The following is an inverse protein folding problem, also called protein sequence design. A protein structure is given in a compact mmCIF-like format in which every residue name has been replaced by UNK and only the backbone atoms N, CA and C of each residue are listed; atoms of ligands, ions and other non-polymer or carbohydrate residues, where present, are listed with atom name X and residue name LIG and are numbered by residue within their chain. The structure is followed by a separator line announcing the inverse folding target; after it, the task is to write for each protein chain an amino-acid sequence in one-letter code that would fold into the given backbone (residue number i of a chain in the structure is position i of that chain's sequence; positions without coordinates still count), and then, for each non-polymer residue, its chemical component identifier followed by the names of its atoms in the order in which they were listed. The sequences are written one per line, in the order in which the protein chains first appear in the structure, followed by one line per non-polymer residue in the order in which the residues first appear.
data_IF_655708460472
#
_entry.id   IF_655708460472
#
_cell.length_a   1.000
_cell.length_b   1.000
_cell.length_c   1.000
_cell.angle_alpha   90.00
_cell.angle_beta   90.00
_cell.angle_gamma   90.00
#
_symmetry.space_group_name_H-M   'P 1'
#
loop_
_entity.id
_entity.type
_entity.pdbx_description
1 polymer ?
#
# COMPACT_ATOMS: atom_id res chain seq x y z
N UNK A 1 77.57 -0.38 -6.16
CA UNK A 1 78.74 -1.63 -5.40
C UNK A 1 79.22 -2.40 -6.47
N UNK A 2 80.42 -2.39 -6.64
CA UNK A 2 82.01 -2.77 -7.45
C UNK A 2 82.38 -3.49 -6.32
N UNK A 3 83.26 -5.07 -6.70
CA UNK A 3 84.26 -5.53 -6.45
C UNK A 3 85.67 -4.39 -6.23
N UNK A 4 86.39 -4.38 -5.74
CA UNK A 4 87.85 -3.75 -5.94
C UNK A 4 88.15 -4.14 -7.06
N UNK A 5 88.37 -3.04 -8.22
CA UNK A 5 88.86 -2.86 -9.68
C UNK A 5 90.19 -2.10 -9.70
N UNK A 6 90.86 -2.28 -8.88
CA UNK A 6 92.65 -1.24 -8.89
C UNK A 6 93.54 -2.42 -8.89
N UNK A 7 94.64 -2.24 -9.62
CA UNK A 7 95.80 -3.02 -9.85
C UNK A 7 96.49 -3.69 -8.39
N UNK A 8 96.11 -3.32 -7.63
CA UNK A 8 96.75 -4.17 -6.09
C UNK A 8 95.55 -4.91 -5.79
N UNK A 9 94.22 -5.35 -6.61
CA UNK A 9 93.66 -6.51 -6.30
C UNK A 9 93.98 -7.55 -6.73
N UNK A 10 93.87 -9.16 -5.65
CA UNK A 10 93.98 -10.47 -6.50
C UNK A 10 92.68 -11.19 -6.75
N UNK A 11 92.83 -11.72 -7.99
CA UNK A 11 91.59 -12.48 -8.48
C UNK A 11 91.01 -13.64 -7.54
N UNK A 12 91.49 -14.16 -6.36
CA UNK A 12 91.07 -15.54 -5.33
C UNK A 12 90.84 -14.43 -3.84
N UNK A 13 90.07 -14.61 -3.20
CA UNK A 13 90.05 -14.34 -2.17
C UNK A 13 90.69 -14.72 -1.10
N UNK A 14 91.85 -14.31 -0.21
CA UNK A 14 92.39 -14.66 0.55
C UNK A 14 92.26 -15.38 1.74
N UNK A 15 92.35 -16.62 2.01
CA UNK A 15 92.21 -17.59 3.33
C UNK A 15 91.94 -16.74 4.47
N UNK A 16 90.45 -16.53 4.65
CA UNK A 16 90.24 -16.22 6.31
C UNK A 16 90.98 -16.18 7.25
N UNK A 17 91.78 -15.02 7.90
CA UNK A 17 92.38 -15.42 9.09
C UNK A 17 91.64 -16.31 10.42
N UNK A 18 92.54 -16.81 11.27
CA UNK A 18 91.35 -17.59 12.63
C UNK A 18 91.09 -16.15 13.36
N UNK A 19 89.74 -16.16 14.08
CA UNK A 19 89.51 -15.75 14.84
C UNK A 19 90.60 -14.90 15.99
N UNK A 20 90.85 -14.17 16.30
CA UNK A 20 91.94 -13.44 17.13
C UNK A 20 91.00 -12.48 18.42
N UNK A 21 89.58 -12.52 18.22
CA UNK A 21 88.94 -12.39 19.80
C UNK A 21 87.43 -12.75 19.08
N UNK A 22 86.95 -13.52 21.05
CA UNK A 22 85.65 -13.77 21.02
C UNK A 22 84.61 -12.99 21.50
N UNK A 23 85.39 -11.73 22.34
CA UNK A 23 84.94 -10.13 22.91
C UNK A 23 84.91 -9.48 21.58
N UNK A 24 83.47 -9.12 21.85
CA UNK A 24 83.26 -7.43 20.32
C UNK A 24 84.30 -6.22 20.82
N UNK A 25 84.49 -6.10 19.91
CA UNK A 25 85.62 -4.89 20.01
C UNK A 25 85.24 -3.62 18.78
N UNK A 26 85.35 -2.41 18.79
CA UNK A 26 85.32 -1.41 18.25
C UNK A 26 86.30 -1.04 17.83
N UNK A 27 85.98 0.16 16.59
CA UNK A 27 87.05 1.22 15.93
C UNK A 27 87.59 2.41 16.97
N UNK A 28 88.70 2.33 16.99
CA UNK A 28 89.52 3.75 18.08
C UNK A 28 90.00 4.22 16.83
N UNK A 29 90.85 5.71 17.33
CA UNK A 29 91.28 6.64 16.30
C UNK A 29 92.83 6.22 17.18
N UNK A 30 93.06 5.30 17.72
CA UNK A 30 94.37 5.34 18.60
C UNK A 30 93.81 6.33 19.82
N UNK A 31 95.44 6.43 20.35
CA UNK A 31 95.62 7.05 21.91
C UNK A 31 95.94 6.55 23.47
N UNK A 32 96.86 7.06 24.00
CA UNK A 32 97.28 6.50 25.09
C UNK A 32 98.29 5.32 24.52
N UNK A 33 99.09 5.46 23.62
CA UNK A 33 99.83 4.38 23.20
C UNK A 33 99.36 3.02 22.51
N UNK A 34 98.01 3.32 22.47
CA UNK A 34 97.04 2.34 21.48
C UNK A 34 97.45 2.59 19.95
N UNK A 35 97.59 2.06 19.18
CA UNK A 35 97.31 2.27 18.07
C UNK A 35 95.95 2.34 17.32
N UNK A 36 95.78 3.15 16.24
CA UNK A 36 94.47 3.31 15.46
C UNK A 36 93.80 1.62 14.84
N UNK A 37 92.52 1.57 15.39
CA UNK A 37 92.09 0.30 14.60
C UNK A 37 92.67 -0.11 12.93
N UNK A 38 93.04 -1.05 12.66
CA UNK A 38 93.33 -1.50 11.08
C UNK A 38 92.60 -2.74 11.02
N UNK A 39 90.92 -2.72 10.42
CA UNK A 39 90.10 -3.76 10.46
C UNK A 39 90.94 -4.90 9.48
N UNK A 40 91.65 -4.39 7.99
CA UNK A 40 92.48 -5.40 7.74
C UNK A 40 91.56 -6.29 6.01
N UNK A 41 92.37 -6.73 5.35
CA UNK A 41 91.62 -7.04 4.59
C UNK A 41 90.59 -8.07 4.37
N UNK A 42 90.69 -9.43 5.62
CA UNK A 42 89.40 -9.74 5.66
C UNK A 42 88.43 -9.45 5.65
N UNK A 43 88.53 -8.06 6.86
CA UNK A 43 86.64 -7.35 7.03
C UNK A 43 86.33 -6.73 6.03
N UNK A 44 87.10 -6.43 5.21
CA UNK A 44 86.85 -5.54 3.79
C UNK A 44 86.35 -6.61 2.99
N UNK A 45 87.12 -7.67 2.58
CA UNK A 45 86.23 -8.86 1.80
C UNK A 45 85.08 -9.23 1.96
N UNK A 46 85.28 -9.40 3.24
CA UNK A 46 83.83 -10.08 3.43
C UNK A 46 82.99 -9.29 3.44
N UNK A 47 82.78 -8.06 4.02
CA UNK A 47 81.72 -6.76 3.94
C UNK A 47 81.79 -6.52 2.45
N UNK A 48 82.40 -6.82 1.54
CA UNK A 48 82.01 -6.47 0.43
C UNK A 48 81.24 -7.90 -0.25
N UNK A 49 81.84 -8.91 -0.03
CA UNK A 49 80.97 -10.12 -0.42
C UNK A 49 79.92 -9.91 -0.02
N UNK A 50 79.42 -9.58 0.88
CA UNK A 50 78.34 -9.70 1.65
C UNK A 50 77.46 -8.75 1.14
N UNK A 51 77.77 -7.73 0.42
CA UNK A 51 76.92 -6.80 -0.26
C UNK A 51 76.93 -6.83 -1.78
N UNK A 52 78.22 -7.62 -2.34
CA UNK A 52 77.54 -8.01 -3.47
C UNK A 52 76.84 -9.48 -3.81
N UNK A 53 76.73 -9.98 -2.78
CA UNK A 53 75.75 -10.96 -2.36
C UNK A 53 74.55 -11.13 -2.60
N UNK A 54 74.13 -9.09 -1.76
CA UNK A 54 72.59 -9.09 -1.80
C UNK A 54 72.14 -9.05 -3.00
N UNK A 55 73.14 -7.71 -4.04
CA UNK A 55 72.79 -7.84 -5.59
C UNK A 55 72.68 -9.20 -6.42
N UNK A 56 73.99 -10.28 -5.91
CA UNK A 56 73.25 -12.02 -6.86
C UNK A 56 72.23 -12.12 -6.55
N UNK A 57 71.89 -12.25 -5.31
CA UNK A 57 70.66 -12.83 -4.67
C UNK A 57 69.45 -12.37 -5.21
N UNK A 58 69.23 -10.90 -5.83
CA UNK A 58 68.12 -10.12 -6.37
C UNK A 58 68.37 -10.19 -8.30
N UNK A 59 69.30 -10.67 -8.65
CA UNK A 59 69.55 -11.11 -9.87
C UNK A 59 70.26 -9.83 -10.37
N UNK A 60 71.08 -8.77 -9.89
CA UNK A 60 71.28 -7.56 -10.51
C UNK A 60 73.04 -7.61 -10.36
N UNK A 61 73.49 -7.40 -11.41
CA UNK A 61 75.08 -7.43 -11.80
C UNK A 61 75.43 -6.05 -11.29
N UNK A 62 76.45 -6.34 -10.54
CA UNK A 62 77.76 -4.86 -10.27
C UNK A 62 77.53 -4.14 -11.09
N UNK A 63 77.57 -2.58 -11.01
CA UNK A 63 77.82 -1.80 -12.09
C UNK A 63 78.65 -0.67 -11.07
N UNK A 64 79.43 -0.11 -11.87
CA UNK A 64 80.39 0.96 -10.80
C UNK A 64 79.96 1.97 -10.98
N UNK A 65 79.19 2.04 -12.34
CA UNK A 65 78.79 3.83 -12.38
C UNK A 65 77.43 4.02 -11.63
N UNK A 66 76.97 3.00 -10.40
CA UNK A 66 75.59 3.15 -9.83
C UNK A 66 75.74 3.24 -8.81
N UNK A 67 75.09 4.09 -7.73
CA UNK A 67 74.94 4.08 -6.30
C UNK A 67 73.80 3.43 -5.98
N UNK A 68 72.92 3.25 -5.84
CA UNK A 68 71.71 2.61 -5.35
C UNK A 68 71.03 0.99 -5.48
N UNK A 69 72.48 0.32 -5.91
CA UNK A 69 71.88 -1.11 -6.61
C UNK A 69 71.63 -2.21 -4.94
N UNK A 70 72.18 -1.49 -4.07
CA UNK A 70 71.84 -2.15 -2.99
C UNK A 70 70.62 -1.90 -2.14
N UNK A 71 69.95 -1.22 -1.77
CA UNK A 71 68.38 -0.35 -1.85
C UNK A 71 67.60 -1.42 -3.23
N UNK A 72 68.04 -1.32 -4.40
CA UNK A 72 67.19 -2.00 -5.57
C UNK A 72 67.39 -3.38 -5.21
N UNK A 73 68.47 -3.83 -4.93
CA UNK A 73 68.58 -5.43 -4.53
C UNK A 73 67.38 -5.98 -3.55
N UNK A 74 67.24 -4.97 -2.32
CA UNK A 74 66.37 -4.88 -1.47
C UNK A 74 64.95 -4.85 -1.39
N UNK A 75 64.37 -3.99 -2.28
CA UNK A 75 63.37 -3.79 -2.65
C UNK A 75 62.63 -4.65 -3.62
N UNK A 76 63.41 -5.58 -4.24
CA UNK A 76 63.16 -6.40 -5.38
C UNK A 76 63.20 -7.82 -4.29
N UNK A 77 63.76 -8.07 -3.59
CA UNK A 77 63.87 -8.93 -2.87
C UNK A 77 62.52 -9.62 -2.15
N UNK A 78 62.32 -8.34 -1.02
CA UNK A 78 61.23 -8.09 0.00
C UNK A 78 59.49 -8.11 -1.07
N UNK A 79 59.79 -7.85 -1.97
CA UNK A 79 58.69 -7.47 -2.69
C UNK A 79 58.48 -9.00 -3.29
N UNK A 80 59.22 -9.76 -4.31
CA UNK A 80 59.47 -11.45 -4.44
C UNK A 80 59.42 -12.10 -3.42
N UNK A 81 59.36 -12.21 -1.76
CA UNK A 81 59.29 -13.52 -1.38
C UNK A 81 57.88 -13.15 -0.41
N UNK A 82 56.82 -12.27 -0.86
CA UNK A 82 55.49 -11.96 -0.06
C UNK A 82 54.34 -12.18 -0.31
N UNK A 83 54.72 -13.57 -1.08
CA UNK A 83 53.72 -14.86 -1.36
C UNK A 83 52.19 -13.81 -2.30
N UNK A 84 51.10 -14.03 -1.82
CA UNK A 84 49.91 -13.43 -2.04
C UNK A 84 49.78 -12.00 -1.79
N UNK A 85 51.07 -11.12 -0.94
CA UNK A 85 50.81 -10.16 -0.59
C UNK A 85 51.41 -9.73 -2.09
N UNK A 86 52.82 -10.11 -2.43
CA UNK A 86 53.07 -10.08 -3.81
C UNK A 86 52.62 -9.92 -5.21
N UNK A 87 51.71 -10.86 -5.08
CA UNK A 87 50.17 -11.06 -6.35
C UNK A 87 49.23 -9.68 -6.24
N UNK A 88 49.15 -9.36 -4.89
CA UNK A 88 48.15 -8.03 -4.97
C UNK A 88 48.91 -6.95 -4.97
N UNK A 89 50.55 -6.97 -4.90
CA UNK A 89 51.47 -5.73 -4.58
C UNK A 89 51.44 -5.77 -6.87
N UNK A 90 51.56 -6.59 -7.12
CA UNK A 90 51.68 -6.89 -9.10
C UNK A 90 50.66 -6.45 -9.48
N UNK A 91 48.88 -6.35 -9.10
CA UNK A 91 47.68 -5.73 -9.60
C UNK A 91 48.30 -4.48 -9.87
N UNK A 92 48.10 -4.13 -11.21
CA UNK A 92 47.70 -2.70 -11.86
C UNK A 92 46.74 -2.01 -11.34
N UNK A 93 45.82 -1.18 -10.63
CA UNK A 93 44.96 -0.99 -10.90
C UNK A 93 43.93 -0.08 -11.63
N UNK A 94 43.10 -0.95 -12.00
CA UNK A 94 41.85 -0.54 -12.98
C UNK A 94 40.06 0.00 -12.54
N UNK A 95 39.91 1.05 -13.09
CA UNK A 95 38.43 1.35 -12.60
C UNK A 95 37.65 0.28 -13.04
N UNK A 96 36.65 -0.15 -11.84
CA UNK A 96 35.46 -0.80 -11.93
C UNK A 96 35.92 -2.27 -11.92
N UNK A 97 37.01 -2.85 -11.23
CA UNK A 97 37.32 -3.96 -11.49
C UNK A 97 37.73 -4.34 -9.81
N UNK A 98 37.49 -5.99 -9.85
CA UNK A 98 37.94 -6.34 -8.39
C UNK A 98 39.13 -7.26 -8.63
N UNK A 99 40.01 -7.87 -7.77
CA UNK A 99 41.19 -8.37 -7.25
C UNK A 99 40.48 -9.88 -7.26
N UNK A 100 41.06 -11.05 -7.32
CA UNK A 100 40.37 -12.88 -7.25
C UNK A 100 41.81 -13.47 -7.54
N UNK A 101 41.78 -14.38 -6.81
CA UNK A 101 43.16 -15.37 -6.90
C UNK A 101 42.86 -16.48 -8.45
N UNK A 102 43.65 -16.72 -8.91
CA UNK A 102 43.79 -17.04 -10.09
C UNK A 102 44.20 -18.73 -10.22
N UNK A 103 45.44 -18.58 -8.99
CA UNK A 103 46.31 -19.65 -8.48
C UNK A 103 46.67 -19.52 -7.16
N UNK A 104 47.59 -20.30 -6.34
CA UNK A 104 48.12 -19.97 -5.55
C UNK A 104 49.41 -18.54 -5.66
N UNK A 105 49.27 -17.61 -4.97
CA UNK A 105 49.93 -16.25 -4.87
C UNK A 105 50.03 -15.99 -6.41
N UNK A 106 48.64 -15.83 -6.71
CA UNK A 106 48.38 -15.27 -8.60
C UNK A 106 46.74 -15.09 -8.27
N UNK A 107 46.99 -13.49 -8.77
CA UNK A 107 45.79 -12.47 -8.76
C UNK A 107 45.96 -12.01 -10.23
N UNK A 108 44.11 -11.77 -10.54
CA UNK A 108 44.07 -11.18 -11.80
C UNK A 108 43.03 -10.33 -11.36
N UNK A 109 42.67 -8.92 -12.27
CA UNK A 109 41.37 -8.14 -11.79
C UNK A 109 40.39 -8.32 -12.84
N UNK A 110 39.39 -8.70 -12.31
CA UNK A 110 38.02 -9.15 -12.88
C UNK A 110 37.37 -7.74 -13.20
N UNK A 111 36.40 -7.50 -14.36
CA UNK A 111 35.28 -6.19 -14.36
C UNK A 111 34.34 -6.19 -13.33
N UNK A 112 33.82 -5.62 -12.68
CA UNK A 112 32.30 -5.95 -11.39
C UNK A 112 31.54 -4.99 -12.87
N UNK A 113 30.04 -5.38 -12.78
CA UNK A 113 29.03 -4.34 -13.11
C UNK A 113 28.76 -3.39 -12.44
N UNK A 114 28.02 -2.97 -12.99
CA UNK A 114 27.12 -1.73 -12.22
C UNK A 114 26.41 -1.98 -10.88
N UNK A 115 25.61 -2.70 -11.86
CA UNK A 115 24.75 -4.02 -10.74
C UNK A 115 25.84 -3.97 -9.16
N UNK A 116 27.02 -5.08 -9.26
CA UNK A 116 27.56 -5.47 -8.46
C UNK A 116 28.59 -4.46 -7.57
N UNK A 117 28.86 -3.29 -8.48
CA UNK A 117 29.49 -2.02 -7.74
C UNK A 117 28.43 -1.72 -6.68
N UNK A 118 27.17 -1.53 -7.30
CA UNK A 118 26.06 -0.75 -6.32
C UNK A 118 25.35 -2.08 -4.92
N UNK A 119 26.52 -3.09 -4.96
CA UNK A 119 26.22 -3.48 -3.73
C UNK A 119 26.95 -3.58 -2.58
N UNK A 120 28.30 -3.59 -3.15
CA UNK A 120 29.70 -4.14 -2.32
C UNK A 120 29.75 -2.68 -1.42
N UNK A 121 28.89 -2.05 -1.08
CA UNK A 121 29.46 -0.49 -0.65
C UNK A 121 28.14 -0.26 0.61
N UNK A 122 27.23 -1.25 0.80
CA UNK A 122 25.59 -0.96 1.31
C UNK A 122 25.74 -1.05 3.07
N UNK A 123 26.03 -0.79 3.81
CA UNK A 123 25.40 -0.55 5.54
C UNK A 123 25.02 -1.10 6.20
N UNK A 124 23.54 -1.50 4.86
CA UNK A 124 22.91 -2.43 6.31
C UNK A 124 22.07 -2.90 5.51
N UNK A 125 21.21 -4.05 5.77
CA UNK A 125 20.18 -5.04 5.40
C UNK A 125 19.53 -4.29 4.72
N UNK A 126 18.91 -3.08 5.04
CA UNK A 126 17.69 -3.06 3.99
C UNK A 126 18.42 -2.11 2.94
N UNK A 127 19.83 -1.63 2.74
CA UNK A 127 20.41 -0.87 1.48
C UNK A 127 20.56 -2.02 0.77
N UNK A 128 21.08 -3.24 1.17
CA UNK A 128 21.66 -4.05 0.37
C UNK A 128 20.40 -4.66 -0.49
N UNK A 129 19.18 -5.07 0.35
CA UNK A 129 18.00 -5.57 -0.30
C UNK A 129 17.55 -4.78 -0.83
N UNK A 130 17.37 -3.54 -0.95
CA UNK A 130 16.96 -2.45 -2.05
C UNK A 130 17.89 -2.82 -3.23
N UNK A 131 19.05 -2.76 -3.29
CA UNK A 131 20.37 -2.69 -3.94
C UNK A 131 20.00 -4.05 -4.96
N UNK A 132 19.60 -5.15 -4.40
CA UNK A 132 19.25 -6.25 -5.08
C UNK A 132 17.88 -6.61 -5.39
N UNK A 133 16.89 -5.42 -5.44
CA UNK A 133 15.71 -5.35 -5.80
C UNK A 133 14.63 -6.46 -4.82
N UNK A 134 14.92 -6.74 -3.81
CA UNK A 134 14.17 -7.79 -2.98
C UNK A 134 13.33 -7.03 -1.99
N UNK A 135 14.08 -5.70 -1.88
CA UNK A 135 12.99 -4.85 -1.06
C UNK A 135 11.55 -5.08 -1.30
N UNK A 136 10.52 -6.04 0.34
CA UNK A 136 9.48 -6.03 0.02
C UNK A 136 8.43 -4.96 0.14
N UNK A 137 8.84 -3.47 -0.32
CA UNK A 137 8.14 -2.34 0.26
C UNK A 137 7.26 -1.48 -1.17
N UNK A 138 7.74 -2.12 -2.58
CA UNK A 138 7.51 -1.33 -3.41
C UNK A 138 6.48 -1.74 -4.29
N UNK A 139 5.20 -2.14 -4.98
CA UNK A 139 4.64 -1.80 -6.04
C UNK A 139 5.08 -0.31 -6.33
N UNK A 140 6.05 -0.09 -7.12
CA UNK A 140 7.06 0.85 -7.31
C UNK A 140 5.74 1.42 -8.62
N UNK A 141 5.80 2.71 -9.07
CA UNK A 141 5.26 3.17 -9.76
C UNK A 141 5.48 2.87 -11.39
N UNK A 142 5.20 2.31 -12.20
CA UNK A 142 5.75 2.01 -13.82
C UNK A 142 5.76 3.05 -14.56
N UNK A 143 5.23 4.42 -13.65
CA UNK A 143 4.59 5.71 -14.35
C UNK A 143 3.46 6.07 -15.42
N UNK A 144 3.41 6.71 -15.81
CA UNK A 144 2.23 6.77 -16.88
C UNK A 144 2.05 5.94 -17.84
N UNK A 145 1.09 5.35 -17.75
CA UNK A 145 0.12 4.08 -18.35
C UNK A 145 -0.53 3.90 -19.48
N UNK A 146 -0.58 4.38 -20.58
CA UNK A 146 -2.18 4.50 -21.02
C UNK A 146 -3.42 3.45 -20.86
N UNK A 147 -4.53 2.96 -20.15
CA UNK A 147 -5.51 2.26 -20.57
C UNK A 147 -5.44 1.42 -21.53
N UNK A 148 -4.95 0.18 -21.39
CA UNK A 148 -5.24 -1.18 -22.15
C UNK A 148 -6.73 -1.18 -22.38
N UNK A 149 -6.88 -1.54 -23.67
CA UNK A 149 -8.16 -1.73 -24.54
C UNK A 149 -8.06 -2.89 -25.45
N UNK A 150 -8.99 -3.45 -25.55
CA UNK A 150 -9.51 -4.70 -26.82
C UNK A 150 -8.96 -5.50 -25.63
N UNK A 151 -8.19 -6.49 -26.69
CA UNK A 151 -7.31 -8.12 -26.06
C UNK A 151 -6.36 -7.51 -25.58
N UNK A 152 -5.56 -6.26 -24.98
CA UNK A 152 -4.20 -5.98 -25.00
C UNK A 152 -3.90 -6.36 -23.09
N UNK A 153 -3.13 -6.74 -22.93
CA UNK A 153 -2.80 -7.89 -21.74
C UNK A 153 -1.86 -6.57 -21.62
N UNK A 154 -1.21 -6.87 -19.90
CA UNK A 154 -0.09 -5.82 -19.24
C UNK A 154 0.73 -6.92 -19.01
N UNK A 155 1.72 -6.37 -17.96
CA UNK A 155 2.93 -7.26 -17.38
C UNK A 155 2.28 -8.26 -16.25
N UNK A 156 2.82 -9.51 -16.51
CA UNK A 156 2.87 -10.53 -15.21
C UNK A 156 2.76 -9.68 -13.85
N UNK A 157 1.84 -10.14 -12.94
CA UNK A 157 2.21 -9.98 -11.29
C UNK A 157 1.82 -8.97 -10.67
N UNK A 158 1.58 -8.05 -10.31
CA UNK A 158 1.35 -7.02 -9.30
C UNK A 158 1.77 -6.01 -9.68
N UNK A 159 1.26 -4.78 -10.61
CA UNK A 159 1.93 -3.70 -10.92
C UNK A 159 1.26 -2.25 -10.39
N UNK A 160 1.80 -1.31 -10.09
CA UNK A 160 1.00 -0.08 -10.18
C UNK A 160 1.74 1.27 -11.81
N UNK A 161 1.08 1.28 -11.38
CA UNK A 161 0.75 2.48 -12.82
C UNK A 161 -0.04 3.93 -12.44
N UNK A 162 0.08 5.08 -13.17
CA UNK A 162 -0.64 6.52 -13.10
C UNK A 162 -1.00 6.50 -14.12
N UNK A 163 -2.82 6.99 -13.74
CA UNK A 163 -3.51 7.49 -14.39
C UNK A 163 -3.26 8.82 -14.77
N UNK A 164 -3.02 9.37 -16.28
CA UNK A 164 -2.34 11.28 -16.61
C UNK A 164 -3.00 11.22 -17.58
N UNK A 165 -4.29 11.55 -18.17
CA UNK A 165 -4.36 11.77 -19.68
C UNK A 165 -4.53 11.04 -20.16
N UNK A 166 -4.77 9.50 -20.21
CA UNK A 166 -4.27 8.47 -21.25
C UNK A 166 -5.52 7.18 -20.85
N UNK A 167 -6.67 7.88 -21.18
CA UNK A 167 -7.71 6.61 -21.63
C UNK A 167 -8.44 6.40 -20.15
N UNK A 168 -7.85 6.72 -19.16
CA UNK A 168 -8.79 6.07 -18.07
C UNK A 168 -9.79 6.59 -17.60
N UNK A 169 -10.92 6.11 -17.03
CA UNK A 169 -12.22 6.78 -16.39
C UNK A 169 -12.08 7.86 -15.79
N UNK A 170 -10.67 8.71 -15.22
CA UNK A 170 -10.68 9.58 -14.84
C UNK A 170 -9.29 10.32 -14.78
N UNK A 171 -8.97 11.38 -15.53
CA UNK A 171 -7.82 12.30 -15.81
C UNK A 171 -6.57 11.83 -14.82
N UNK A 172 -6.90 11.49 -13.93
CA UNK A 172 -5.10 11.78 -12.73
C UNK A 172 -6.05 10.65 -12.08
N UNK A 173 -4.61 9.74 -11.85
CA UNK A 173 -5.33 8.89 -10.87
C UNK A 173 -4.25 7.67 -10.19
N UNK A 174 -4.18 6.65 -9.76
CA UNK A 174 -3.27 5.38 -9.43
C UNK A 174 -4.07 4.33 -9.76
N UNK A 175 -3.41 3.02 -10.50
CA UNK A 175 -3.89 2.46 -10.98
C UNK A 175 -3.07 1.02 -10.34
N UNK A 176 -3.68 0.17 -9.88
CA UNK A 176 -3.52 -1.23 -9.60
C UNK A 176 -3.81 -2.37 -10.71
N UNK A 177 -2.88 -2.90 -11.47
CA UNK A 177 -2.66 -4.05 -11.99
C UNK A 177 -2.17 -5.78 -11.48
N UNK A 178 -3.19 -6.72 -11.89
CA UNK A 178 -3.02 -7.97 -11.19
C UNK A 178 -3.48 -8.70 -12.44
N UNK A 179 -2.19 -9.67 -12.97
CA UNK A 179 -1.94 -10.16 -14.13
C UNK A 179 -1.28 -11.65 -13.32
N UNK A 180 -1.95 -13.04 -13.77
CA UNK A 180 -1.50 -14.19 -13.37
C UNK A 180 0.00 -14.54 -14.33
N UNK A 181 0.27 -15.25 -13.74
CA UNK A 181 1.63 -15.46 -14.09
C UNK A 181 1.50 -17.15 -15.39
N UNK A 182 0.43 -17.65 -15.20
CA UNK A 182 0.25 -18.90 -16.24
C UNK A 182 -1.29 -18.33 -16.62
N UNK A 183 -2.07 -17.84 -15.98
CA UNK A 183 -2.92 -17.36 -17.00
C UNK A 183 -3.62 -15.79 -17.38
N UNK A 184 -3.98 -16.29 -18.46
CA UNK A 184 -4.33 -14.72 -18.99
C UNK A 184 -5.26 -13.93 -18.57
N UNK A 185 -5.63 -14.25 -17.44
CA UNK A 185 -6.62 -13.35 -16.50
C UNK A 185 -6.24 -12.23 -15.65
N UNK A 186 -6.97 -10.84 -16.30
CA UNK A 186 -6.55 -9.69 -15.23
C UNK A 186 -7.14 -8.76 -15.08
N UNK A 187 -6.93 -8.29 -14.08
CA UNK A 187 -7.89 -6.91 -12.90
C UNK A 187 -7.12 -5.78 -12.96
N UNK A 188 -8.04 -4.48 -13.10
CA UNK A 188 -7.32 -3.12 -12.72
C UNK A 188 -8.09 -2.71 -11.51
N UNK A 189 -7.54 -2.19 -10.88
CA UNK A 189 -8.24 -1.18 -9.84
C UNK A 189 -7.66 0.18 -10.43
N UNK A 190 -8.71 0.80 -10.34
CA UNK A 190 -8.19 2.83 -10.49
C UNK A 190 -8.60 3.03 -9.40
N UNK A 191 -7.94 4.17 -8.62
CA UNK A 191 -8.34 5.30 -7.16
C UNK A 191 -7.77 6.50 -8.73
N UNK A 192 -8.71 7.65 -8.86
CA UNK A 192 -8.59 8.81 -9.01
C UNK A 192 -8.64 9.98 -8.20
N UNK A 193 -7.64 10.63 -8.83
CA UNK A 193 -7.65 12.10 -7.80
C UNK A 193 -8.78 12.97 -7.40
N UNK A 194 -9.04 13.42 -6.23
CA UNK A 194 -10.90 13.60 -6.31
C UNK A 194 -10.51 14.95 -6.87
N UNK A 195 -9.45 15.60 -7.27
CA UNK A 195 -9.45 17.51 -7.81
C UNK A 195 -9.33 17.80 -6.95
N UNK A 196 -9.79 17.85 -5.83
CA UNK A 196 -10.19 18.61 -4.48
C UNK A 196 -9.83 18.17 -3.15
N UNK A 197 -8.69 19.19 -2.25
CA UNK A 197 -8.58 18.38 -0.91
C UNK A 197 -9.54 18.09 -0.18
N UNK A 198 -9.03 17.18 0.06
CA UNK A 198 -10.54 16.21 1.16
C UNK A 198 -11.89 15.79 0.58
N UNK A 199 -11.77 16.16 -0.30
CA UNK A 199 -13.22 15.32 -1.26
C UNK A 199 -12.64 14.06 -1.40
N UNK A 200 -13.71 13.48 -2.07
CA UNK A 200 -13.94 11.79 -2.37
C UNK A 200 -13.76 11.30 -3.60
N UNK A 201 -12.41 10.47 -3.29
CA UNK A 201 -12.10 9.73 -4.94
C UNK A 201 -13.08 9.10 -5.52
N UNK A 202 -13.34 9.21 -6.95
CA UNK A 202 -13.55 8.15 -7.53
C UNK A 202 -13.18 6.89 -7.79
N UNK A 203 -13.74 5.50 -7.54
CA UNK A 203 -13.05 4.16 -7.91
C UNK A 203 -13.13 3.79 -8.71
N UNK A 204 -12.71 2.67 -9.96
CA UNK A 204 -12.94 2.15 -10.57
C UNK A 204 -12.74 0.71 -10.61
N UNK A 205 -12.98 -0.38 -11.25
CA UNK A 205 -12.69 -1.74 -11.19
C UNK A 205 -13.01 -2.33 -13.08
N UNK A 206 -12.42 -3.20 -13.31
CA UNK A 206 -12.57 -4.11 -14.70
C UNK A 206 -12.08 -5.09 -14.78
N UNK A 207 -12.41 -5.98 -15.07
CA UNK A 207 -11.33 -7.03 -15.72
C UNK A 207 -11.22 -7.93 -16.91
N UNK A 208 -10.41 -8.47 -17.06
CA UNK A 208 -10.39 -9.41 -18.74
C UNK A 208 -10.21 -10.70 -18.05
N UNK A 209 -11.21 -11.73 -18.62
CA UNK A 209 -11.36 -12.78 -18.73
C UNK A 209 -10.04 -13.71 -19.15
N UNK A 210 -9.76 -14.48 -18.22
CA UNK A 210 -8.63 -15.85 -18.81
C UNK A 210 -8.73 -16.67 -19.94
N UNK A 211 -9.01 -16.06 -21.47
CA UNK A 211 -9.20 -16.19 -22.72
C UNK A 211 -7.77 -15.73 -23.65
N UNK A 212 -7.65 -15.96 -24.50
CA UNK A 212 -7.03 -15.38 -25.63
C UNK A 212 -7.43 -13.92 -26.19
N UNK A 213 -8.76 -14.47 -26.44
CA UNK A 213 -9.45 -13.80 -27.22
C UNK A 213 -10.79 -12.76 -26.23
N UNK A 214 -10.40 -12.55 -24.92
CA UNK A 214 -11.34 -11.98 -24.20
C UNK A 214 -10.52 -10.50 -24.27
N UNK A 215 -11.98 -9.68 -24.16
CA UNK A 215 -11.88 -8.18 -24.17
C UNK A 215 -11.86 -7.79 -22.92
N UNK A 216 -11.20 -6.68 -22.22
CA UNK A 216 -11.04 -5.92 -21.29
C UNK A 216 -13.29 -5.42 -21.24
N UNK A 217 -13.54 -5.89 -19.68
CA UNK A 217 -14.53 -5.12 -19.11
C UNK A 217 -15.00 -3.51 -19.39
N UNK A 218 -16.20 -3.01 -19.65
CA UNK A 218 -16.11 -2.07 -19.40
C UNK A 218 -15.89 -1.33 -18.08
N UNK A 219 -14.66 -0.19 -18.00
CA UNK A 219 -14.74 0.17 -16.06
C UNK A 219 -15.85 0.57 -15.52
N UNK A 220 -16.04 -0.35 -14.70
CA UNK A 220 -17.38 -0.30 -13.81
C UNK A 220 -16.92 0.85 -12.29
N UNK A 221 -17.41 2.05 -12.13
CA UNK A 221 -17.17 2.62 -10.42
C UNK A 221 -18.03 2.20 -9.78
N UNK A 222 -17.68 1.85 -8.84
CA UNK A 222 -17.18 1.21 -7.21
C UNK A 222 -18.05 2.71 -6.54
N UNK A 223 -19.53 2.03 -6.04
CA UNK A 223 -19.93 3.59 -5.07
C UNK A 223 -19.65 3.07 -3.31
N UNK A 224 -19.74 4.26 -2.68
CA UNK A 224 -19.35 4.38 -1.37
C UNK A 224 -21.27 4.58 -0.56
N UNK A 225 -20.94 4.39 0.88
CA UNK A 225 -22.04 5.39 1.44
C UNK A 225 -22.43 6.87 1.53
N UNK A 226 -20.80 7.47 1.02
CA UNK A 226 -20.80 8.87 0.63
C UNK A 226 -21.58 9.19 -1.07
N UNK A 227 -21.58 9.02 -1.89
CA UNK A 227 -21.85 8.83 -2.92
C UNK A 227 -23.39 9.20 -3.16
N UNK A 228 -23.95 9.32 -2.34
CA UNK A 228 -25.54 9.15 -2.41
C UNK A 228 -26.40 8.42 -3.59
N UNK A 229 -26.57 7.34 -3.45
CA UNK A 229 -26.90 6.65 -4.58
C UNK A 229 -28.39 6.32 -4.54
N UNK A 230 -29.61 6.41 -5.05
CA UNK A 230 -30.40 5.85 -5.58
C UNK A 230 -30.38 4.30 -5.77
N UNK A 231 -31.10 3.49 -5.25
CA UNK A 231 -30.85 1.92 -5.20
C UNK A 231 -31.19 1.94 -6.95
N UNK A 232 -30.90 1.13 -7.45
CA UNK A 232 -30.92 0.54 -9.09
C UNK A 232 -33.03 0.54 -9.44
N UNK A 233 -33.45 0.01 -8.44
CA UNK A 233 -34.86 0.04 -8.43
C UNK A 233 -35.72 0.84 -7.59
N UNK A 234 -34.92 1.98 -7.15
CA UNK A 234 -35.98 2.79 -7.23
C UNK A 234 -36.21 3.66 -8.05
N UNK A 235 -35.08 4.03 -9.37
CA UNK A 235 -35.28 4.57 -10.92
C UNK A 235 -36.77 4.93 -11.17
N UNK A 236 -37.62 3.79 -10.29
CA UNK A 236 -39.11 3.92 -10.95
C UNK A 236 -39.99 5.28 -10.39
N UNK A 237 -39.45 5.55 -9.11
CA UNK A 237 -40.07 6.42 -8.47
C UNK A 237 -39.13 8.09 -8.23
N UNK A 238 -38.15 8.30 -9.42
CA UNK A 238 -37.95 9.10 -9.98
C UNK A 238 -38.70 10.07 -10.47
N UNK A 239 -39.87 9.12 -11.45
CA UNK A 239 -41.09 9.54 -11.73
C UNK A 239 -41.60 9.68 -11.05
N UNK A 240 -42.78 10.53 -10.29
CA UNK A 240 -43.52 10.10 -9.65
C UNK A 240 -45.16 9.26 -10.26
N UNK A 241 -45.01 8.51 -9.41
CA UNK A 241 -46.12 7.82 -9.47
C UNK A 241 -47.60 7.95 -8.68
N UNK A 242 -48.48 7.78 -9.75
CA UNK A 242 -50.08 8.31 -8.70
C UNK A 242 -50.20 7.17 -7.59
N UNK A 243 -50.60 7.69 -6.10
CA UNK A 243 -50.63 6.52 -5.42
C UNK A 243 -52.19 7.09 -5.03
N UNK A 244 -53.85 6.79 -5.68
CA UNK A 244 -55.11 6.94 -5.43
C UNK A 244 -55.07 9.12 -5.69
N UNK A 245 -54.21 9.28 -7.26
CA UNK A 245 -54.43 10.62 -7.37
C UNK A 245 -53.14 11.42 -6.74
N UNK A 246 -52.42 10.64 -5.85
CA UNK A 246 -51.56 11.88 -5.46
C UNK A 246 -50.39 11.59 -6.18
N UNK A 247 -49.85 12.13 -6.56
CA UNK A 247 -48.17 11.91 -6.67
C UNK A 247 -47.15 11.40 -5.51
N UNK A 248 -46.74 10.76 -6.06
CA UNK A 248 -45.54 9.83 -4.86
C UNK A 248 -44.27 9.46 -5.85
N UNK A 249 -42.81 10.40 -5.16
CA UNK A 249 -41.67 10.10 -5.65
C UNK A 249 -40.89 9.09 -4.50
N UNK A 250 -41.39 9.14 -3.25
CA UNK A 250 -40.65 9.13 -2.37
C UNK A 250 -39.77 10.15 -1.54
N UNK A 251 -40.01 11.54 -2.00
CA UNK A 251 -39.25 12.53 -1.43
C UNK A 251 -40.31 12.88 0.01
N UNK A 252 -41.43 12.29 0.25
CA UNK A 252 -42.36 13.14 1.33
C UNK A 252 -43.12 11.93 1.78
N UNK A 253 -43.72 11.85 2.95
CA UNK A 253 -44.97 11.01 3.18
C UNK A 253 -46.41 11.07 2.47
N UNK A 254 -47.09 10.19 2.34
CA UNK A 254 -48.10 10.13 2.07
C UNK A 254 -49.25 10.41 3.34
N UNK A 255 -50.21 11.32 3.10
CA UNK A 255 -51.10 11.48 4.00
C UNK A 255 -52.14 10.87 3.60
N UNK A 256 -52.90 9.90 4.52
CA UNK A 256 -53.88 9.61 4.26
C UNK A 256 -55.07 10.05 4.97
N UNK A 257 -55.88 10.93 4.90
CA UNK A 257 -56.98 11.25 5.52
C UNK A 257 -57.79 9.89 5.81
N UNK A 258 -57.56 9.45 7.35
CA UNK A 258 -58.58 8.51 7.44
C UNK A 258 -60.74 9.19 7.18
N UNK A 259 -60.57 7.57 7.07
CA UNK A 259 -62.34 7.46 5.93
C UNK A 259 -63.62 8.96 6.69
N UNK A 260 -64.05 8.72 5.60
CA UNK A 260 -65.37 10.11 5.53
C UNK A 260 -65.07 10.87 6.74
N UNK A 261 -64.73 12.11 5.38
CA UNK A 261 -64.74 13.09 6.79
C UNK A 261 -65.94 13.85 7.93
N UNK A 262 -66.41 14.30 8.36
CA UNK A 262 -67.42 14.61 9.49
C UNK A 262 -68.66 15.32 8.83
N UNK A 263 -67.79 16.40 7.56
CA UNK A 263 -68.90 17.12 7.06
C UNK A 263 -69.55 15.70 5.69
N UNK A 264 -68.85 15.21 5.13
CA UNK A 264 -69.70 13.78 4.49
C UNK A 264 -70.61 13.08 5.29
N UNK A 265 -70.28 12.82 6.39
CA UNK A 265 -71.28 11.97 7.62
C UNK A 265 -71.87 12.93 7.76
N UNK A 266 -72.32 14.38 8.20
CA UNK A 266 -73.19 15.25 8.34
C UNK A 266 -74.23 15.49 7.14
N UNK A 267 -74.05 15.53 6.01
CA UNK A 267 -74.62 15.23 4.84
C UNK A 267 -75.22 14.13 4.16
N UNK A 268 -74.23 12.98 4.76
CA UNK A 268 -75.21 11.91 4.90
C UNK A 268 -76.58 10.69 5.50
N UNK A 269 -76.12 11.37 6.61
CA UNK A 269 -76.49 10.56 7.70
C UNK A 269 -77.52 11.76 8.44
N UNK A 270 -78.73 11.24 9.16
CA UNK A 270 -79.76 12.08 9.97
C UNK A 270 -78.39 12.13 11.33
N UNK A 271 -78.01 12.73 11.78
CA UNK A 271 -77.42 12.81 13.06
C UNK A 271 -77.86 13.62 14.46
N UNK A 272 -77.55 13.34 15.15
CA UNK A 272 -78.18 14.37 16.68
C UNK A 272 -79.26 13.60 16.82
N UNK A 273 -80.33 12.45 16.28
CA UNK A 273 -81.72 12.59 17.04
C UNK A 273 -81.66 11.08 18.02
N UNK A 274 -82.40 10.92 18.92
CA UNK A 274 -82.56 10.31 19.71
C UNK A 274 -84.20 10.31 20.64
N UNK A 275 -84.62 8.89 21.07
CA UNK A 275 -85.54 8.48 21.76
C UNK A 275 -85.67 9.30 22.96
N UNK A 276 -86.54 10.20 23.61
CA UNK A 276 -86.49 10.85 24.85
C UNK A 276 -87.42 9.97 25.48
N UNK A 277 -87.77 10.31 27.34
CA UNK A 277 -87.99 9.64 28.35
C UNK A 277 -89.48 8.94 27.30
N UNK A 278 -90.03 7.74 28.16
CA UNK A 278 -91.02 6.69 27.66
C UNK A 278 -92.21 7.37 28.29
N UNK A 279 -93.26 7.52 28.16
CA UNK A 279 -94.65 7.91 28.20
C UNK A 279 -95.94 7.03 27.99
N UNK A 280 -96.94 6.77 29.37
CA UNK A 280 -96.95 5.55 28.96
C UNK A 280 -98.78 6.65 30.01
N UNK A 281 -99.72 6.81 28.33
CA UNK A 281 -100.96 7.05 29.35
C UNK A 281 -101.92 6.31 30.29
N UNK A 282 -101.23 5.11 30.91
CA UNK A 282 -102.32 4.40 30.91
C UNK A 282 -103.53 3.82 30.40
N UNK A 283 -104.10 2.70 30.58
CA UNK A 283 -105.01 1.68 30.08
C UNK A 283 -105.70 2.79 29.13
N UNK A 284 -105.98 2.32 27.88
CA UNK A 284 -106.86 2.68 26.92
C UNK A 284 -107.91 1.24 26.10
N UNK A 285 -108.81 1.88 25.41
CA UNK A 285 -109.48 1.25 24.95
C UNK A 285 -108.88 0.22 23.82
N UNK A 286 -109.39 -1.10 22.98
CA UNK A 286 -108.40 -1.50 21.79
C UNK A 286 -108.73 -0.80 20.81
N UNK A 287 -109.69 0.29 20.55
CA UNK A 287 -110.04 1.44 20.14
C UNK A 287 -108.84 2.58 20.36
N UNK A 288 -107.94 2.57 21.39
CA UNK A 288 -107.36 3.44 21.18
C UNK A 288 -106.19 4.56 20.47
N UNK A 289 -106.01 5.87 21.07
CA UNK A 289 -106.11 6.63 19.76
C UNK A 289 -105.14 6.75 18.26
N UNK A 290 -106.28 6.65 17.36
CA UNK A 290 -105.49 6.26 15.80
C UNK A 290 -104.25 6.81 15.57
N UNK A 291 -103.71 7.04 16.26
CA UNK A 291 -101.96 7.65 16.26
C UNK A 291 -101.33 7.80 17.43
N UNK A 292 -100.07 7.86 17.45
CA UNK A 292 -99.27 8.33 18.58
C UNK A 292 -99.65 9.78 18.72
N UNK A 293 -99.25 10.72 19.73
CA UNK A 293 -99.03 11.66 19.88
C UNK A 293 -97.71 12.30 19.01
N UNK A 294 -98.70 13.77 18.30
CA UNK A 294 -97.64 14.18 17.73
C UNK A 294 -95.87 14.41 18.28
N UNK A 295 -95.20 14.63 17.12
CA UNK A 295 -93.42 14.05 17.61
C UNK A 295 -93.38 12.87 18.35
N UNK A 296 -94.15 12.03 18.53
CA UNK A 296 -94.12 10.74 19.32
C UNK A 296 -94.20 9.97 18.28
N UNK A 297 -92.99 8.62 18.61
CA UNK A 297 -93.41 7.57 18.10
C UNK A 297 -94.03 6.16 19.01
N UNK A 298 -94.89 5.26 18.54
CA UNK A 298 -95.38 4.17 19.19
C UNK A 298 -93.80 3.00 19.42
N UNK A 299 -93.21 2.75 20.84
CA UNK A 299 -92.31 2.74 21.09
C UNK A 299 -92.67 0.68 21.50
N UNK A 300 -93.91 0.57 22.38
CA UNK A 300 -94.22 -0.30 22.90
C UNK A 300 -95.94 -0.64 22.58
N UNK A 301 -96.39 -1.72 22.27
CA UNK A 301 -97.79 -1.89 22.28
C UNK A 301 -98.05 -3.30 23.08
N UNK A 302 -98.97 -3.40 24.47
CA UNK A 302 -99.14 -4.47 24.95
C UNK A 302 -100.82 -4.44 25.49
N UNK A 303 -101.22 -6.05 25.32
CA UNK A 303 -102.62 -6.27 25.65
C UNK A 303 -102.60 -6.44 27.18
N UNK A 304 -103.45 -5.66 28.09
CA UNK A 304 -103.76 -6.07 29.38
C UNK A 304 -104.40 -7.23 29.34
N UNK A 305 -103.64 -8.13 29.76
CA UNK A 305 -104.56 -9.57 30.06
C UNK A 305 -105.40 -10.07 31.68
N UNK A 306 -105.38 -8.63 32.08
CA UNK A 306 -106.77 -8.34 33.39
C UNK A 306 -108.22 -7.77 32.13
N UNK A 307 -108.40 -7.44 31.05
CA UNK A 307 -109.28 -7.31 30.16
C UNK A 307 -109.62 -7.84 29.31
N UNK A 308 -110.36 -7.93 28.53
CA UNK A 308 -110.95 -8.17 27.34
C UNK A 308 -110.54 -7.71 25.41
N UNK A 309 -110.32 -6.54 26.28
CA UNK A 309 -109.93 -5.36 24.91
C UNK A 309 -109.38 -4.47 25.98
N UNK A 310 -108.17 -4.79 26.47
CA UNK A 310 -107.31 -3.54 27.37
C UNK A 310 -106.08 -3.31 26.32
N UNK A 311 -105.52 -2.07 26.22
CA UNK A 311 -104.40 -1.96 25.75
C UNK A 311 -103.07 -0.81 26.35
N UNK A 312 -102.08 -1.31 27.02
CA UNK A 312 -101.27 -0.55 27.48
C UNK A 312 -99.77 0.07 26.11
N UNK A 313 -100.29 0.90 25.58
CA UNK A 313 -99.07 2.27 24.79
C UNK A 313 -97.94 2.49 25.30
N UNK A 314 -97.13 2.86 25.17
CA UNK A 314 -95.79 3.16 25.58
C UNK A 314 -95.05 4.56 24.22
N UNK A 315 -95.14 5.33 23.90
CA UNK A 315 -94.91 6.80 23.36
C UNK A 315 -93.55 6.88 23.77
N UNK A 316 -92.79 7.60 23.12
CA UNK A 316 -91.42 8.18 23.03
C UNK A 316 -91.37 9.61 21.88
N UNK A 317 -91.07 10.62 22.48
CA UNK A 317 -91.15 12.06 21.77
C UNK A 317 -89.57 11.66 21.17
N UNK A 318 -89.45 11.65 19.66
CA UNK A 318 -88.27 12.37 19.33
C UNK A 318 -87.63 13.27 19.60
N UNK A 319 -86.58 13.48 19.84
CA UNK A 319 -85.39 14.34 20.33
C UNK A 319 -84.57 14.71 19.04
N UNK A 320 -83.93 15.99 18.87
CA UNK A 320 -82.68 16.18 18.25
C UNK A 320 -81.63 17.01 19.43
N UNK A 321 -80.64 17.04 19.14
CA UNK A 321 -79.63 17.81 19.75
C UNK A 321 -79.40 19.40 18.86
N UNK A 322 -80.16 20.41 20.43
CA UNK A 322 -79.78 21.36 19.90
C UNK A 322 -79.51 22.46 20.92
N UNK A 323 -78.43 23.47 20.88
CA UNK A 323 -77.76 24.26 21.55
C UNK A 323 -77.48 23.59 23.15
N UNK A 324 -76.40 22.35 22.77
CA UNK A 324 -75.79 21.89 24.16
C UNK A 324 -77.18 21.09 24.48
N UNK A 325 -78.30 20.98 24.34
CA UNK A 325 -79.46 20.07 24.81
C UNK A 325 -80.10 19.60 23.94
N UNK A 326 -80.75 17.97 24.75
CA UNK A 326 -81.52 17.05 23.80
C UNK A 326 -83.09 18.07 23.68
N UNK A 327 -83.65 18.44 22.98
CA UNK A 327 -85.04 19.12 22.51
C UNK A 327 -86.08 17.95 21.90
N UNK A 328 -87.55 18.03 22.87
CA UNK A 328 -88.03 17.17 21.85
C UNK A 328 -88.98 17.87 20.74
N UNK A 329 -88.67 17.32 19.78
CA UNK A 329 -89.25 17.65 18.38
C UNK A 329 -91.07 18.03 18.58
N UNK A 330 -91.09 18.90 18.51
CA UNK A 330 -92.88 19.12 18.69
C UNK A 330 -93.51 18.96 16.77
N UNK A 331 -94.50 18.46 16.66
CA UNK A 331 -95.29 18.46 15.51
C UNK A 331 -96.17 19.42 15.63
#
# INVERSE_FOLDING_TARGET
MFYVDNPTGVPVMPPVAAVSSLTPLYFTEGGNNIPPTYPGPDWFNIIQSELLEILRQANIKPDKNTTDQIMTALKKLFITNSGSAGAIAGLTGQNNTFPYFTGEDTMALTPLSAFVRGILGKNDAGEFIKAIGLSADTLSSKGQVAALSNNTQGTVGLQMYEAYNNDYPTPYGNVLHLKGATASGEGELLIGWSGTSGAHAPVYIRSRRDAAEANWSEWAQVFTSKDNFNAATATKLQTARKINGVPFDGSRDITLSAGMSQHDADARYLQNLQRGAPVSPGKIDEYGPAEAPVGCFLSNCRHDATTRYGVLTTYRPLQMYINNAWRTING
#
